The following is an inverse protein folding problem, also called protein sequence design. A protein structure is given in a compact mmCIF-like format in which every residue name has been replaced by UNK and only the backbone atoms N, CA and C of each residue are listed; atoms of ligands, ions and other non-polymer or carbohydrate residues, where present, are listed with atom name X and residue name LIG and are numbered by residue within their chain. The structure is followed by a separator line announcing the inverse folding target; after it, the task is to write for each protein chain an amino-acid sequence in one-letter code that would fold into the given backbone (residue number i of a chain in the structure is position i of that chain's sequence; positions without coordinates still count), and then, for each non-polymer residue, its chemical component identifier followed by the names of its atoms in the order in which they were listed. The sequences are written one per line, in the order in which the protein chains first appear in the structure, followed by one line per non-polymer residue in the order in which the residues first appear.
data_IF_181230799366
#
_entry.id   IF_181230799366
#
_cell.length_a   1.000
_cell.length_b   1.000
_cell.length_c   1.000
_cell.angle_alpha   90.00
_cell.angle_beta   90.00
_cell.angle_gamma   90.00
#
_symmetry.space_group_name_H-M   'P 1'
#
loop_
_entity.id
_entity.type
_entity.pdbx_description
1 polymer ?
#
# COMPACT_ATOMS: atom_id res chain seq x y z
N UNK A 1 -2.03 15.74 13.69
CA UNK A 1 -0.89 14.82 14.10
C UNK A 1 -1.21 13.93 14.49
N UNK A 2 -0.57 12.79 14.88
CA UNK A 2 -0.30 11.40 15.70
C UNK A 2 0.00 11.75 17.29
N UNK A 3 -0.16 11.37 18.17
CA UNK A 3 0.86 11.81 19.43
C UNK A 3 1.53 10.80 19.63
N UNK A 4 3.15 11.01 20.00
CA UNK A 4 3.93 10.23 20.23
C UNK A 4 4.23 9.08 20.84
N UNK A 5 2.92 8.94 21.68
CA UNK A 5 2.69 7.47 22.38
C UNK A 5 2.04 6.03 21.54
N UNK A 6 1.05 6.92 20.61
CA UNK A 6 0.27 6.38 19.28
C UNK A 6 1.26 6.03 18.26
N UNK A 7 2.38 6.94 17.87
CA UNK A 7 3.40 6.49 17.03
C UNK A 7 4.68 5.49 17.18
N UNK A 8 4.74 5.82 18.80
CA UNK A 8 5.70 5.18 18.73
C UNK A 8 7.07 5.63 18.78
N UNK A 9 8.17 4.27 18.80
CA UNK A 9 9.53 4.41 18.67
C UNK A 9 10.10 5.29 17.20
N UNK A 10 10.66 6.20 17.10
CA UNK A 10 10.95 6.44 16.03
C UNK A 10 12.21 5.28 15.72
N UNK A 11 12.46 4.86 14.34
CA UNK A 11 13.34 3.73 13.89
C UNK A 11 15.10 4.20 13.63
N UNK A 12 14.62 5.70 13.19
CA UNK A 12 16.11 6.23 13.19
C UNK A 12 16.94 5.87 14.38
N UNK A 13 16.62 6.50 15.49
CA UNK A 13 17.02 6.52 17.22
C UNK A 13 16.78 5.78 18.03
N UNK A 14 15.64 4.90 17.28
CA UNK A 14 15.45 3.90 18.62
C UNK A 14 14.95 4.11 20.16
N UNK A 15 14.72 5.41 19.85
CA UNK A 15 14.04 5.74 21.26
C UNK A 15 12.29 6.31 21.11
N UNK A 16 11.73 6.35 21.91
CA UNK A 16 10.31 7.89 21.66
C UNK A 16 10.55 8.34 20.55
N UNK A 17 9.67 8.70 19.76
CA UNK A 17 9.70 9.90 18.90
C UNK A 17 9.44 11.10 19.45
N UNK A 18 10.20 12.28 19.23
CA UNK A 18 10.24 13.60 19.75
C UNK A 18 9.13 14.37 19.30
N UNK A 19 8.67 15.27 19.42
CA UNK A 19 7.38 16.22 19.65
C UNK A 19 7.80 16.61 18.48
N UNK A 20 7.11 17.22 17.60
CA UNK A 20 7.33 17.87 16.23
C UNK A 20 8.34 16.92 15.06
N UNK A 21 8.75 15.54 15.42
CA UNK A 21 9.67 14.97 14.21
C UNK A 21 8.41 15.05 12.89
N UNK A 22 8.75 14.98 11.68
CA UNK A 22 7.80 14.92 10.78
C UNK A 22 7.95 13.51 10.11
N UNK A 23 6.90 13.06 10.69
CA UNK A 23 6.94 11.19 11.05
C UNK A 23 6.10 11.02 9.21
N UNK A 24 5.51 11.80 8.87
CA UNK A 24 4.66 11.93 7.63
C UNK A 24 5.83 12.15 6.06
N UNK A 25 6.42 12.75 5.94
CA UNK A 25 7.60 13.38 5.55
C UNK A 25 8.40 11.77 4.93
N UNK A 26 8.65 11.05 6.33
CA UNK A 26 9.59 9.69 7.03
C UNK A 26 8.86 8.51 5.97
N UNK A 27 7.85 8.44 6.60
CA UNK A 27 6.46 7.46 5.86
C UNK A 27 6.42 7.75 4.32
N UNK A 28 6.33 8.88 3.40
CA UNK A 28 5.98 9.33 2.05
C UNK A 28 7.33 8.96 0.96
N UNK A 29 8.63 9.02 1.96
CA UNK A 29 9.82 8.40 1.57
C UNK A 29 10.12 6.67 1.63
N UNK A 30 10.02 6.76 2.50
CA UNK A 30 9.90 5.36 2.84
C UNK A 30 9.31 4.21 1.75
N UNK A 31 8.12 4.98 1.59
CA UNK A 31 7.23 3.98 0.80
C UNK A 31 7.58 4.30 -0.77
N UNK A 32 7.94 5.81 -1.27
CA UNK A 32 8.44 6.04 -2.02
C UNK A 32 9.42 5.84 -2.78
N UNK A 33 10.47 5.59 -2.20
CA UNK A 33 12.22 4.74 -2.53
C UNK A 33 11.87 4.23 -3.26
N UNK A 34 11.19 2.84 -2.86
CA UNK A 34 11.91 0.95 -2.63
C UNK A 34 10.58 1.29 -4.25
N UNK A 35 10.14 2.11 -4.41
CA UNK A 35 8.72 1.81 -5.42
C UNK A 35 9.32 1.74 -7.18
N UNK A 36 10.69 2.35 -7.23
CA UNK A 36 11.19 2.07 -8.51
C UNK A 36 11.75 0.46 -8.90
N UNK A 37 12.11 -0.08 -7.64
CA UNK A 37 12.00 -1.63 -7.38
C UNK A 37 10.93 -2.65 -7.46
N UNK A 38 9.45 -1.92 -7.62
CA UNK A 38 8.34 -2.82 -7.86
C UNK A 38 8.38 -2.76 -9.34
N UNK A 39 7.59 -3.82 -9.72
CA UNK A 39 7.41 -4.56 -11.28
C UNK A 39 6.32 -2.68 -11.58
N UNK A 40 7.11 -2.65 -12.20
CA UNK A 40 6.11 -1.10 -13.23
C UNK A 40 5.33 -2.12 -14.32
N UNK A 41 4.78 -1.16 -14.99
CA UNK A 41 3.82 -1.99 -15.91
C UNK A 41 4.85 -2.29 -17.36
N UNK A 42 5.11 -3.30 -17.84
CA UNK A 42 5.76 -3.46 -18.84
C UNK A 42 5.76 -2.05 -20.02
N UNK A 43 6.39 -1.67 -20.53
CA UNK A 43 6.55 -0.89 -21.10
C UNK A 43 6.22 -1.16 -22.76
N UNK A 44 5.92 -1.92 -22.98
CA UNK A 44 5.56 -3.17 -24.58
C UNK A 44 4.37 -3.21 -24.37
N UNK A 45 3.26 -2.90 -24.77
CA UNK A 45 2.32 -3.66 -25.67
C UNK A 45 2.60 -4.87 -26.25
N UNK A 46 3.33 -5.77 -26.04
CA UNK A 46 3.68 -7.30 -27.02
C UNK A 46 2.72 -8.30 -26.61
N UNK A 47 1.29 -8.10 -27.08
CA UNK A 47 0.29 -9.02 -27.47
C UNK A 47 -0.25 -10.01 -25.87
N UNK A 48 -0.04 -9.57 -24.88
CA UNK A 48 -0.83 -10.03 -23.87
C UNK A 48 -1.60 -9.18 -22.83
N UNK A 49 -2.68 -9.17 -22.91
CA UNK A 49 -3.74 -8.25 -21.93
C UNK A 49 -3.04 -9.38 -20.23
N UNK A 50 -2.06 -8.76 -19.87
CA UNK A 50 -1.87 -9.17 -18.75
C UNK A 50 -2.32 -8.88 -17.17
N UNK A 51 -3.73 -9.14 -17.89
CA UNK A 51 -5.24 -9.37 -16.32
C UNK A 51 -4.74 -10.08 -15.50
N UNK A 52 -4.18 -11.46 -15.45
CA UNK A 52 -3.76 -12.60 -15.37
C UNK A 52 -2.88 -12.90 -13.82
N UNK A 53 -2.29 -12.00 -14.19
CA UNK A 53 -0.90 -11.67 -12.89
C UNK A 53 -0.95 -11.03 -11.74
N UNK A 54 -1.54 -11.79 -11.01
CA UNK A 54 -1.47 -10.70 -9.02
C UNK A 54 -0.64 -9.77 -8.78
N UNK A 55 0.11 -10.12 -9.71
CA UNK A 55 1.56 -9.11 -9.35
C UNK A 55 1.22 -7.65 -9.50
N UNK A 56 0.52 -6.83 -8.71
CA UNK A 56 -0.16 -5.84 -9.28
C UNK A 56 1.11 -4.37 -9.12
N UNK A 57 2.35 -5.22 -8.17
CA UNK A 57 3.66 -4.02 -8.21
C UNK A 57 3.21 -2.38 -7.95
N UNK A 58 3.46 -1.21 -8.57
CA UNK A 58 3.28 0.14 -8.70
C UNK A 58 1.84 0.34 -9.00
N UNK A 59 1.22 -0.52 -9.86
CA UNK A 59 -0.09 -0.13 -10.38
C UNK A 59 -0.78 -0.31 -9.11
N UNK A 60 -0.90 -1.64 -8.33
CA UNK A 60 -1.87 -2.04 -6.75
C UNK A 60 -1.47 -0.75 -6.08
N UNK A 61 -0.15 -0.27 -5.49
CA UNK A 61 -0.07 0.69 -4.48
C UNK A 61 -0.97 2.03 -4.79
N UNK A 62 -0.75 2.65 -6.12
CA UNK A 62 -1.65 3.49 -6.73
C UNK A 62 -2.88 3.66 -6.71
N UNK A 63 -3.47 2.45 -6.94
CA UNK A 63 -5.15 1.72 -6.45
C UNK A 63 -5.50 2.02 -5.55
N UNK A 64 -4.86 1.28 -4.49
CA UNK A 64 -5.10 1.30 -3.02
C UNK A 64 -4.68 3.01 -2.51
N UNK A 65 -3.80 3.70 -2.62
CA UNK A 65 -3.82 4.90 -2.57
C UNK A 65 -4.84 5.69 -2.82
N UNK A 66 -5.05 5.68 -4.22
CA UNK A 66 -6.22 6.66 -4.84
C UNK A 66 -7.68 5.77 -4.39
N UNK A 67 -7.76 4.69 -3.67
CA UNK A 67 -8.86 4.15 -3.12
C UNK A 67 -9.94 4.19 -4.48
N UNK A 68 -9.52 3.63 -5.48
CA UNK A 68 -9.85 3.22 -6.93
C UNK A 68 -10.70 1.61 -6.67
N UNK A 69 -11.73 1.34 -7.63
CA UNK A 69 -12.38 0.34 -7.70
C UNK A 69 -11.62 -0.80 -8.38
N UNK A 70 -11.25 -1.65 -7.62
CA UNK A 70 -10.32 -3.07 -7.53
C UNK A 70 -10.71 -3.23 -8.94
N UNK A 71 -9.85 -4.32 -9.87
CA UNK A 71 -10.06 -5.00 -10.99
C UNK A 71 -10.58 -5.88 -10.90
N UNK A 72 -10.36 -7.06 -10.35
CA UNK A 72 -10.49 -8.18 -9.56
C UNK A 72 -11.51 -7.53 -8.22
N UNK A 73 -12.68 -7.34 -8.10
CA UNK A 73 -13.35 -7.23 -7.37
C UNK A 73 -13.84 -8.76 -6.58
N UNK A 74 -13.63 -8.92 -5.36
CA UNK A 74 -14.15 -9.70 -4.87
C UNK A 74 -15.66 -9.16 -3.89
N UNK A 75 -16.74 -10.25 -3.62
CA UNK A 75 -17.64 -9.92 -2.68
C UNK A 75 -17.46 -9.77 -1.00
N UNK A 76 -17.92 -9.26 -0.47
CA UNK A 76 -17.21 -8.94 0.80
C UNK A 76 -19.00 -9.33 1.61
N UNK A 77 -18.76 -10.44 2.92
CA UNK A 77 -20.13 -10.61 3.15
C UNK A 77 -20.79 -9.32 4.33
N UNK A 78 -21.97 -8.86 3.80
CA UNK A 78 -22.47 -8.00 4.39
C UNK A 78 -22.99 -8.14 6.42
N UNK A 79 -23.03 -9.08 6.53
CA UNK A 79 -23.86 -9.95 7.37
C UNK A 79 -22.91 -10.84 7.99
N UNK A 80 -22.35 -11.60 9.49
CA UNK A 80 -21.71 -12.52 10.11
C UNK A 80 -23.30 -13.41 9.88
N UNK A 81 -22.08 -14.83 9.63
CA UNK A 81 -23.16 -16.18 9.65
C UNK A 81 -22.19 -17.42 9.10
N UNK A 82 -22.72 -18.57 9.05
CA UNK A 82 -21.73 -19.44 7.99
C UNK A 82 -22.39 -19.84 6.76
N UNK A 83 -21.33 -20.03 5.69
CA UNK A 83 -21.83 -20.38 4.57
C UNK A 83 -21.60 -21.85 4.33
N UNK A 84 -22.49 -22.42 3.71
CA UNK A 84 -22.71 -23.83 3.29
C UNK A 84 -22.75 -23.35 1.82
N UNK A 85 -21.63 -24.30 1.12
CA UNK A 85 -21.74 -24.43 -0.30
C UNK A 85 -22.61 -25.84 -1.13
#
# INVERSE_FOLDING_TARGET
GVCAMCYGRSMATGKLVDIGEAVGIVAAQSIGEPGTQLTMRTVHQGGVTGGADIVGGLPRVQELFEARIPRNRAPIADVSGRIRL
#
